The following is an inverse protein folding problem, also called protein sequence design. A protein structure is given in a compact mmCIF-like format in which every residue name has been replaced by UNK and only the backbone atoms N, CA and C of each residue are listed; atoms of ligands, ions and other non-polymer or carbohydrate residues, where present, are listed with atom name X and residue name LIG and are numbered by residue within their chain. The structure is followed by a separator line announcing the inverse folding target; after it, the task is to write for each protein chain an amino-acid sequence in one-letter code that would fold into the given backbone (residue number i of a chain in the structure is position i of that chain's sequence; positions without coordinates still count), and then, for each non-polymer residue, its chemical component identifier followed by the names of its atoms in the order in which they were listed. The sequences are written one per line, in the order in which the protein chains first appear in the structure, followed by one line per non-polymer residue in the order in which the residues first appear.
data_IF_906624749762
#
_entry.id   IF_906624749762
#
_cell.length_a   1.000
_cell.length_b   1.000
_cell.length_c   1.000
_cell.angle_alpha   90.00
_cell.angle_beta   90.00
_cell.angle_gamma   90.00
#
_symmetry.space_group_name_H-M   'P 1'
#
loop_
_entity.id
_entity.type
_entity.pdbx_description
1 polymer ?
#
# COMPACT_ATOMS: atom_id res chain seq x y z
N UNK A 1 6.97 -65.95 20.27
CA UNK A 1 5.72 -67.14 20.83
C UNK A 1 4.38 -67.23 20.07
N UNK A 2 4.22 -68.39 19.01
CA UNK A 2 3.02 -68.32 18.32
C UNK A 2 1.42 -68.08 18.72
N UNK A 3 0.64 -67.36 18.62
CA UNK A 3 -0.87 -68.19 18.77
C UNK A 3 -1.34 -68.12 17.41
N UNK A 4 -1.92 -69.13 16.81
CA UNK A 4 -2.74 -69.33 15.58
C UNK A 4 -4.43 -69.92 16.36
N UNK A 5 -5.34 -69.03 15.95
CA UNK A 5 -6.49 -69.52 16.32
C UNK A 5 -7.49 -68.70 15.27
N UNK A 6 -8.52 -69.29 14.23
CA UNK A 6 -9.08 -70.54 14.49
C UNK A 6 -10.35 -70.58 13.82
N UNK A 7 -10.52 -70.95 12.65
CA UNK A 7 -12.15 -70.96 11.67
C UNK A 7 -13.14 -71.22 12.28
N UNK A 8 -14.41 -70.61 11.80
CA UNK A 8 -15.74 -71.48 12.05
C UNK A 8 -16.89 -70.42 11.55
N UNK A 9 -18.04 -69.56 10.97
CA UNK A 9 -18.42 -71.01 9.93
C UNK A 9 -20.19 -70.44 10.06
N UNK A 10 -20.68 -70.31 8.77
CA UNK A 10 -21.97 -70.20 8.55
C UNK A 10 -22.33 -68.92 7.63
N UNK A 11 -22.86 -68.91 6.45
CA UNK A 11 -23.99 -69.23 5.78
C UNK A 11 -25.35 -69.51 6.25
N UNK A 12 -25.65 -67.90 5.30
CA UNK A 12 -27.09 -67.94 4.72
C UNK A 12 -27.94 -66.99 3.86
N UNK A 13 -27.93 -67.23 2.34
CA UNK A 13 -28.99 -66.73 1.87
C UNK A 13 -29.38 -64.84 1.41
N UNK A 14 -29.38 -64.12 0.53
CA UNK A 14 -29.66 -64.79 -0.93
C UNK A 14 -30.68 -63.61 -1.27
N UNK A 15 -30.14 -63.03 -2.08
CA UNK A 15 -30.62 -62.32 -3.34
C UNK A 15 -31.89 -61.29 -2.91
N UNK A 16 -31.95 -60.10 -3.16
CA UNK A 16 -31.50 -59.04 -4.13
C UNK A 16 -31.66 -57.71 -4.30
N UNK A 17 -31.06 -56.66 -3.92
CA UNK A 17 -31.51 -55.19 -4.84
C UNK A 17 -30.73 -54.70 -5.51
N UNK A 18 -30.52 -55.18 -7.06
CA UNK A 18 -30.23 -54.87 -8.28
C UNK A 18 -30.03 -53.11 -8.52
N UNK A 19 -28.89 -52.85 -8.38
CA UNK A 19 -27.87 -51.80 -9.11
C UNK A 19 -26.50 -51.60 -8.11
N UNK A 20 -26.00 -50.89 -9.47
CA UNK A 20 -24.63 -51.58 -10.06
C UNK A 20 -23.78 -49.86 -9.55
N UNK A 21 -21.98 -50.64 -9.55
CA UNK A 21 -20.92 -49.92 -9.30
C UNK A 21 -20.66 -49.19 -8.17
N UNK A 22 -19.48 -49.88 -8.45
CA UNK A 22 -18.63 -50.05 -7.16
C UNK A 22 -17.63 -48.89 -7.01
N UNK A 23 -17.42 -47.89 -5.38
CA UNK A 23 -16.68 -47.00 -5.28
C UNK A 23 -15.39 -47.29 -5.53
N UNK A 24 -14.85 -46.75 -6.24
CA UNK A 24 -13.34 -46.69 -6.27
C UNK A 24 -13.16 -45.16 -6.04
N UNK A 25 -12.66 -45.00 -4.94
CA UNK A 25 -11.49 -44.10 -4.20
C UNK A 25 -10.85 -43.42 -5.60
N UNK A 26 -11.14 -41.91 -5.21
CA UNK A 26 -10.57 -40.81 -5.35
C UNK A 26 -10.46 -39.85 -3.97
N UNK A 27 -9.65 -40.24 -3.81
CA UNK A 27 -9.65 -38.38 -2.81
C UNK A 27 -9.99 -37.07 -3.82
N UNK A 28 -10.27 -36.66 -3.66
CA UNK A 28 -10.47 -35.45 -4.22
C UNK A 28 -10.14 -34.41 -3.44
N UNK A 29 -8.98 -34.24 -3.98
CA UNK A 29 -8.02 -33.01 -3.52
C UNK A 29 -9.06 -32.46 -4.34
N UNK A 30 -9.36 -31.44 -2.86
CA UNK A 30 -10.12 -30.40 -2.98
C UNK A 30 -8.92 -29.39 -3.32
N UNK A 31 -8.75 -29.25 -4.61
CA UNK A 31 -8.08 -28.30 -5.66
C UNK A 31 -9.43 -26.67 -5.41
N UNK A 32 -9.20 -26.10 -4.50
CA UNK A 32 -9.54 -25.24 -4.16
C UNK A 32 -8.70 -24.00 -5.05
N UNK A 33 -9.37 -23.85 -6.37
CA UNK A 33 -8.57 -22.96 -7.18
C UNK A 33 -8.56 -21.54 -6.34
N UNK A 34 -7.88 -21.37 -5.50
CA UNK A 34 -7.33 -20.18 -5.39
C UNK A 34 -7.23 -18.74 -5.91
N UNK A 35 -8.49 -18.63 -6.63
CA UNK A 35 -9.00 -17.48 -7.20
C UNK A 35 -8.65 -16.36 -6.41
N UNK A 36 -7.07 -15.99 -6.43
CA UNK A 36 -6.68 -14.95 -5.69
C UNK A 36 -7.27 -13.61 -6.88
N UNK A 37 -8.49 -12.98 -6.68
CA UNK A 37 -8.96 -11.68 -6.93
C UNK A 37 -7.92 -10.73 -6.11
N UNK A 38 -7.34 -10.46 -7.61
CA UNK A 38 -6.12 -9.00 -7.61
C UNK A 38 -7.83 -8.27 -7.82
N UNK A 39 -7.55 -8.00 -5.92
CA UNK A 39 -8.17 -7.13 -5.67
C UNK A 39 -7.48 -5.21 -5.84
N UNK A 40 -7.73 -5.03 -7.16
CA UNK A 40 -6.87 -3.97 -7.28
C UNK A 40 -7.56 -2.49 -6.32
N UNK A 41 -7.56 -2.39 -5.07
CA UNK A 41 -6.92 -1.40 -4.27
C UNK A 41 -7.92 -0.08 -5.09
N UNK A 42 -9.36 -0.02 -5.02
CA UNK A 42 -9.53 1.85 -5.54
C UNK A 42 -8.67 2.28 -5.15
N UNK A 43 -8.43 3.60 -5.94
CA UNK A 43 -7.38 4.59 -5.19
C UNK A 43 -7.90 5.41 -4.11
N UNK A 44 -7.48 5.22 -2.79
CA UNK A 44 -8.32 6.06 -1.73
C UNK A 44 -8.20 7.15 -2.29
N UNK A 45 -9.01 8.44 -2.32
CA UNK A 45 -9.09 10.21 -2.37
C UNK A 45 -8.45 10.30 -1.76
N UNK A 46 -7.50 11.66 -1.72
CA UNK A 46 -7.05 12.56 -1.27
C UNK A 46 -6.88 14.05 -1.80
N UNK A 47 -6.90 14.88 -0.28
CA UNK A 47 -7.33 16.24 -0.80
C UNK A 47 -5.99 16.78 -0.12
N UNK A 48 -5.68 18.15 -0.98
CA UNK A 48 -4.73 19.02 -0.21
C UNK A 48 -5.46 20.55 -0.23
N UNK A 49 -6.13 21.06 1.04
CA UNK A 49 -6.18 22.19 0.91
C UNK A 49 -5.57 23.24 1.14
N UNK A 50 -4.91 24.30 0.76
CA UNK A 50 -4.20 25.43 1.29
C UNK A 50 -4.97 26.41 1.65
N UNK A 51 -4.21 27.37 2.69
CA UNK A 51 -4.74 28.43 3.34
C UNK A 51 -5.36 29.35 2.62
N UNK A 52 -5.07 29.61 1.19
CA UNK A 52 -6.00 30.57 0.57
C UNK A 52 -7.16 30.23 -0.31
N UNK A 53 -7.34 28.96 0.15
CA UNK A 53 -8.61 28.36 -0.13
C UNK A 53 -8.42 27.12 -1.66
N UNK A 54 -6.87 27.33 -1.90
CA UNK A 54 -6.58 26.37 -3.51
C UNK A 54 -7.03 24.61 -2.85
N UNK A 55 -7.91 24.09 -4.07
CA UNK A 55 -7.73 22.75 -3.30
C UNK A 55 -7.22 22.01 -4.39
N UNK A 56 -6.81 20.86 -4.06
CA UNK A 56 -5.91 19.68 -4.56
C UNK A 56 -6.31 18.80 -4.42
N UNK A 57 -7.05 18.02 -5.30
CA UNK A 57 -8.06 16.36 -5.66
C UNK A 57 -6.65 15.40 -6.11
N UNK A 58 -6.22 14.45 -5.57
CA UNK A 58 -5.50 13.62 -5.94
C UNK A 58 -5.68 11.92 -5.33
N UNK A 59 -4.55 11.39 -5.25
CA UNK A 59 -4.97 10.00 -4.93
C UNK A 59 -4.39 9.70 -3.48
N UNK A 60 -4.51 9.32 -2.51
CA UNK A 60 -3.76 8.75 -1.01
C UNK A 60 -3.30 7.64 -1.41
N UNK A 61 -1.52 8.14 -1.03
CA UNK A 61 -0.29 7.52 -0.99
C UNK A 61 0.12 7.10 0.96
N UNK A 62 0.75 6.17 0.89
CA UNK A 62 0.71 5.91 2.70
C UNK A 62 -0.23 5.50 3.25
N UNK A 63 -0.34 6.01 4.59
CA UNK A 63 -1.89 6.55 5.64
C UNK A 63 -2.63 6.70 5.40
N UNK A 64 -3.82 6.39 5.61
CA UNK A 64 -5.05 6.76 6.02
C UNK A 64 -5.10 7.97 7.11
N UNK A 65 -5.65 9.31 6.68
CA UNK A 65 -5.74 9.88 7.82
C UNK A 65 -5.83 11.36 7.47
N UNK A 66 -5.53 12.49 8.48
CA UNK A 66 -5.44 14.38 7.98
C UNK A 66 -4.26 14.51 8.82
N UNK A 67 -3.61 15.27 8.52
CA UNK A 67 -2.24 15.88 8.55
C UNK A 67 -2.23 17.23 8.51
N UNK A 68 -1.77 18.29 9.30
CA UNK A 68 -1.83 20.13 8.90
C UNK A 68 -0.34 20.43 9.28
N UNK A 69 0.18 20.99 8.11
CA UNK A 69 1.70 21.66 8.72
C UNK A 69 1.91 22.93 7.59
N UNK A 70 2.94 23.17 7.62
CA UNK A 70 3.11 24.36 6.38
C UNK A 70 3.65 23.76 5.39
N UNK A 71 3.27 23.26 3.73
CA UNK A 71 3.47 23.53 2.56
C UNK A 71 4.65 24.08 1.81
N UNK A 72 5.85 23.48 1.91
CA UNK A 72 7.33 23.31 1.25
C UNK A 72 7.30 22.91 -0.38
N UNK A 73 8.22 23.38 -0.79
CA UNK A 73 8.57 22.49 -1.78
C UNK A 73 10.51 22.29 -1.86
N UNK A 74 10.34 20.94 -2.70
CA UNK A 74 11.63 21.10 -2.66
C UNK A 74 12.07 20.42 -4.22
N UNK A 75 13.07 20.94 -4.83
CA UNK A 75 13.36 21.02 -6.16
C UNK A 75 14.79 19.11 -5.89
N UNK A 76 14.72 18.73 -4.81
CA UNK A 76 15.44 17.19 -4.94
C UNK A 76 14.76 16.31 -5.40
N UNK A 77 15.38 15.83 -6.58
CA UNK A 77 15.20 14.39 -7.59
C UNK A 77 15.52 13.61 -6.86
N UNK A 78 16.60 13.09 -5.62
CA UNK A 78 16.63 12.23 -5.43
C UNK A 78 16.93 12.26 -3.62
N UNK A 79 16.99 11.10 -2.60
CA UNK A 79 17.26 11.66 -1.38
C UNK A 79 16.04 12.30 -0.48
N UNK A 80 14.51 11.82 -1.47
CA UNK A 80 13.11 11.87 -0.61
C UNK A 80 13.33 11.28 0.89
N UNK A 81 13.97 9.88 1.28
CA UNK A 81 13.99 9.71 2.50
C UNK A 81 14.52 10.03 3.43
N UNK A 82 15.97 10.95 2.97
CA UNK A 82 16.71 11.75 3.91
C UNK A 82 16.16 13.16 4.26
N UNK A 83 15.20 13.75 3.49
CA UNK A 83 14.19 15.03 3.25
C UNK A 83 13.09 14.65 4.54
N UNK A 84 12.61 13.54 4.32
CA UNK A 84 11.55 12.73 5.33
C UNK A 84 12.06 12.34 6.80
N UNK A 85 12.71 12.11 6.87
CA UNK A 85 13.55 11.86 8.07
C UNK A 85 14.43 13.08 9.12
N UNK A 86 14.54 14.17 8.13
CA UNK A 86 15.06 15.20 8.44
C UNK A 86 14.39 15.89 9.78
N UNK A 87 15.14 16.43 11.03
CA UNK A 87 13.78 16.97 12.10
C UNK A 87 13.64 18.53 11.85
N UNK A 88 14.53 18.96 10.49
CA UNK A 88 14.16 20.11 10.18
C UNK A 88 12.69 20.40 9.27
N UNK A 89 12.24 19.75 8.62
CA UNK A 89 10.92 19.01 8.56
C UNK A 89 9.76 18.71 9.07
N UNK A 90 9.95 19.10 10.38
CA UNK A 90 8.94 18.59 11.43
C UNK A 90 7.61 19.59 11.19
N UNK A 91 7.00 19.00 11.34
CA UNK A 91 5.34 19.82 11.06
C UNK A 91 5.49 20.06 9.42
N UNK A 92 5.83 20.21 8.65
CA UNK A 92 5.97 20.44 6.89
C UNK A 92 5.04 19.03 6.09
N UNK A 93 4.81 19.82 5.17
CA UNK A 93 3.94 19.25 4.23
C UNK A 93 5.11 19.30 2.77
N UNK A 94 6.07 17.96 2.66
CA UNK A 94 6.55 18.60 1.46
C UNK A 94 6.21 18.09 0.12
N UNK A 95 6.65 18.66 -0.78
CA UNK A 95 5.87 18.79 -1.90
C UNK A 95 7.17 18.50 -2.85
N UNK A 96 7.70 17.56 -3.38
CA UNK A 96 8.28 17.10 -4.07
C UNK A 96 7.72 17.64 -6.01
N UNK A 97 9.03 18.29 -6.36
CA UNK A 97 9.06 19.09 -7.51
C UNK A 97 9.24 17.95 -8.94
N UNK A 98 9.69 16.45 -8.75
CA UNK A 98 10.26 15.71 -9.46
C UNK A 98 9.07 14.85 -10.12
N UNK A 99 8.72 14.78 -11.18
CA UNK A 99 7.72 13.76 -11.78
C UNK A 99 7.28 12.00 -10.72
N UNK A 100 8.71 11.08 -10.89
CA UNK A 100 8.79 9.92 -10.55
C UNK A 100 9.62 10.07 -9.41
N UNK A 101 8.67 10.21 -8.48
CA UNK A 101 9.35 9.95 -6.93
C UNK A 101 9.20 8.53 -6.53
N UNK A 102 10.18 7.94 -6.17
CA UNK A 102 10.16 6.21 -5.50
C UNK A 102 11.04 6.04 -6.73
N UNK A 103 11.52 5.81 -7.75
CA UNK A 103 12.03 5.12 -8.66
C UNK A 103 13.47 4.07 -7.80
N UNK A 104 13.92 4.92 -7.07
CA UNK A 104 15.29 4.39 -6.51
C UNK A 104 14.57 2.89 -5.15
N UNK A 105 13.66 2.97 -4.93
CA UNK A 105 12.85 2.24 -3.53
C UNK A 105 13.58 2.80 -2.56
N UNK A 106 12.48 2.36 -1.61
CA UNK A 106 13.58 2.86 -0.12
C UNK A 106 14.55 1.22 0.16
N UNK A 107 15.54 2.05 0.82
CA UNK A 107 16.24 1.26 1.93
C UNK A 107 16.60 1.66 3.29
N UNK A 108 16.43 0.89 4.53
CA UNK A 108 16.63 1.25 5.58
C UNK A 108 17.77 1.60 6.34
N UNK A 109 18.96 1.63 5.07
CA UNK A 109 20.30 1.86 5.38
C UNK A 109 20.24 3.78 5.14
N UNK A 110 19.41 4.11 4.61
CA UNK A 110 19.05 5.43 3.93
C UNK A 110 18.31 6.46 4.81
N UNK A 111 17.79 5.95 6.36
CA UNK A 111 17.32 6.45 7.28
C UNK A 111 17.64 6.84 8.22
N UNK A 112 18.12 8.25 7.91
CA UNK A 112 18.69 9.23 9.18
C UNK A 112 18.25 9.40 10.56
N UNK A 113 16.71 8.76 10.74
CA UNK A 113 16.31 8.29 11.74
C UNK A 113 15.64 7.68 11.86
N UNK A 114 15.02 7.18 12.67
CA UNK A 114 14.24 5.99 13.61
C UNK A 114 12.69 6.33 12.40
N UNK A 115 12.29 7.66 12.85
CA UNK A 115 10.90 8.07 12.15
C UNK A 115 10.45 9.62 11.48
N UNK A 116 9.96 9.28 10.69
CA UNK A 116 9.66 10.35 9.44
C UNK A 116 8.81 11.68 10.29
N UNK A 117 9.91 12.81 10.14
CA UNK A 117 9.56 14.42 11.21
C UNK A 117 8.09 15.08 9.75
N UNK A 118 8.83 14.86 8.96
CA UNK A 118 7.51 15.33 7.93
C UNK A 118 5.76 15.41 7.94
N UNK A 119 5.08 15.98 8.28
CA UNK A 119 3.57 15.77 8.47
C UNK A 119 3.11 15.29 7.45
N UNK A 120 3.72 15.44 6.05
CA UNK A 120 2.78 14.60 4.99
C UNK A 120 3.92 15.34 3.48
N UNK A 121 3.52 14.32 2.34
CA UNK A 121 4.21 14.06 1.51
C UNK A 121 3.15 14.16 0.22
N UNK A 122 4.21 14.92 -1.03
CA UNK A 122 3.20 15.42 -1.79
C UNK A 122 3.75 15.46 -3.12
N UNK A 123 3.33 14.31 -4.21
CA UNK A 123 4.14 14.11 -5.31
C UNK A 123 3.06 13.97 -6.55
N UNK A 124 3.93 14.14 -7.69
CA UNK A 124 3.08 14.38 -8.92
C UNK A 124 2.11 12.85 -9.17
N UNK A 125 3.16 11.99 -9.13
CA UNK A 125 3.01 10.30 -9.83
C UNK A 125 3.84 9.85 -8.98
N UNK A 126 3.14 8.57 -8.38
CA UNK A 126 4.04 7.38 -7.72
C UNK A 126 3.98 6.11 -9.08
N UNK A 127 5.44 5.76 -9.28
CA UNK A 127 5.64 4.84 -10.46
C UNK A 127 5.04 3.24 -9.52
N UNK A 128 3.59 2.52 -9.80
CA UNK A 128 3.57 1.71 -9.53
C UNK A 128 4.53 0.53 -9.36
N UNK A 129 5.71 0.58 -10.13
CA UNK A 129 6.91 -0.45 -9.83
C UNK A 129 8.14 0.28 -9.93
N UNK A 130 9.07 0.32 -8.45
CA UNK A 130 10.14 0.94 -8.37
C UNK A 130 11.16 -0.33 -8.81
N UNK A 131 11.23 -0.08 -10.44
CA UNK A 131 12.28 -0.49 -11.00
C UNK A 131 13.76 -0.61 -10.85
N UNK A 132 14.33 -0.88 -9.10
CA UNK A 132 15.97 -0.94 -8.89
C UNK A 132 16.12 -2.31 -8.36
N UNK A 133 17.21 -2.54 -9.16
CA UNK A 133 18.05 -3.93 -8.32
C UNK A 133 18.05 -3.88 -6.88
N UNK A 134 18.35 -2.62 -6.06
CA UNK A 134 18.69 -2.40 -4.68
C UNK A 134 16.72 -2.27 -4.13
N UNK A 135 15.18 -2.38 -4.32
CA UNK A 135 14.76 -1.92 -4.02
C UNK A 135 14.54 -3.07 -3.32
N UNK A 136 14.56 -2.78 -1.62
CA UNK A 136 13.60 -3.73 -0.69
C UNK A 136 12.59 -2.90 -0.44
N UNK A 137 11.60 -2.31 -0.65
CA UNK A 137 10.66 -1.91 -0.28
C UNK A 137 10.00 -0.66 -0.99
N UNK A 138 8.88 -0.59 -1.26
CA UNK A 138 8.17 0.58 -2.45
C UNK A 138 7.61 1.24 -1.14
N UNK A 139 8.06 2.70 -1.47
CA UNK A 139 7.58 3.74 -1.04
C UNK A 139 5.81 3.89 -0.47
N UNK A 140 5.13 3.58 -0.73
CA UNK A 140 3.74 2.97 -0.71
C UNK A 140 3.88 2.52 0.70
N UNK A 141 4.29 1.43 1.05
CA UNK A 141 4.51 0.41 2.05
C UNK A 141 5.28 0.92 3.12
N UNK A 142 6.24 2.03 2.84
CA UNK A 142 7.55 2.55 3.88
C UNK A 142 6.79 3.78 4.57
N UNK A 143 5.72 4.18 3.97
CA UNK A 143 5.09 5.41 4.38
C UNK A 143 4.09 4.95 5.30
N UNK A 144 3.08 3.85 4.81
CA UNK A 144 2.11 2.97 5.45
C UNK A 144 2.78 2.47 6.94
N UNK A 145 3.83 1.99 7.36
CA UNK A 145 4.45 1.64 8.17
C UNK A 145 5.30 2.43 9.23
N UNK A 146 5.43 3.61 8.67
CA UNK A 146 5.59 5.02 9.38
C UNK A 146 4.44 6.17 9.60
N UNK A 147 3.14 5.72 9.33
CA UNK A 147 1.81 6.42 9.52
C UNK A 147 2.00 7.79 8.89
N UNK A 148 2.53 7.50 7.40
CA UNK A 148 2.91 9.28 6.51
C UNK A 148 1.95 9.33 6.15
N UNK A 149 1.08 10.50 5.52
CA UNK A 149 -0.03 10.73 4.82
C UNK A 149 0.70 11.24 3.82
N UNK A 150 0.20 10.97 2.74
CA UNK A 150 0.54 11.16 1.43
C UNK A 150 -0.24 11.22 0.16
N UNK A 151 -0.01 12.36 -0.99
CA UNK A 151 -0.84 12.47 -1.93
C UNK A 151 -0.07 12.48 -3.42
N UNK A 152 -0.61 11.59 -3.88
CA UNK A 152 0.02 11.69 -5.54
C UNK A 152 -1.04 12.26 -6.28
N UNK A 153 -0.60 12.10 -7.75
CA UNK A 153 -1.82 12.76 -8.84
C UNK A 153 -2.29 13.68 -8.71
N UNK A 154 -1.33 14.76 -8.42
CA UNK A 154 -1.84 16.16 -8.07
C UNK A 154 -0.69 17.04 -9.16
N UNK A 155 -1.20 17.89 -9.73
CA UNK A 155 -0.67 19.50 -10.50
C UNK A 155 0.54 19.72 -9.62
N UNK A 156 1.71 19.60 -9.48
CA UNK A 156 2.57 20.18 -8.43
C UNK A 156 3.44 21.24 -9.03
N UNK A 157 3.09 22.00 -10.49
CA UNK A 157 3.65 22.45 -10.97
C UNK A 157 2.47 23.80 -10.77
N UNK A 158 1.44 23.49 -10.94
CA UNK A 158 0.47 24.50 -9.75
C UNK A 158 0.74 25.07 -8.85
N UNK A 159 0.68 23.90 -7.97
CA UNK A 159 1.65 24.15 -6.17
C UNK A 159 2.50 25.28 -5.95
N UNK A 160 3.87 24.42 -7.13
CA UNK A 160 5.15 25.60 -6.73
C UNK A 160 4.90 26.75 -7.49
N UNK A 161 4.04 27.16 -8.50
CA UNK A 161 3.66 28.31 -8.77
C UNK A 161 3.00 29.29 -7.50
N UNK A 162 1.97 28.74 -6.87
CA UNK A 162 1.31 29.47 -5.91
C UNK A 162 2.16 29.68 -4.90
N UNK A 163 2.85 28.51 -4.16
CA UNK A 163 4.10 28.54 -3.19
C UNK A 163 5.32 29.81 -3.58
N UNK A 164 5.56 30.17 -4.92
CA UNK A 164 6.55 30.69 -5.60
C UNK A 164 5.92 32.54 -5.22
N UNK A 165 4.50 32.48 -6.12
CA UNK A 165 4.07 33.83 -5.94
C UNK A 165 3.86 34.38 -4.00
N UNK A 166 2.88 33.29 -3.56
CA UNK A 166 2.32 33.71 -2.31
C UNK A 166 3.22 33.40 -0.97
N UNK A 167 4.41 32.68 -1.11
CA UNK A 167 5.15 32.09 -0.36
C UNK A 167 4.58 30.56 0.32
N UNK A 168 5.44 30.38 1.57
CA UNK A 168 5.22 29.15 2.43
C UNK A 168 3.52 29.07 2.73
N UNK A 169 2.66 28.35 2.79
CA UNK A 169 1.62 28.44 3.13
C UNK A 169 0.89 26.85 4.09
N UNK A 170 0.20 27.23 5.01
CA UNK A 170 -0.32 26.18 5.54
C UNK A 170 -1.22 25.47 4.78
N UNK A 171 -1.23 24.52 5.26
CA UNK A 171 -2.20 23.41 4.18
C UNK A 171 -2.39 21.86 5.12
N UNK A 172 -3.79 21.69 4.42
CA UNK A 172 -4.27 20.21 5.01
C UNK A 172 -4.69 19.25 4.45
N UNK A 173 -3.80 18.58 4.62
CA UNK A 173 -3.66 16.55 3.98
C UNK A 173 -4.55 15.86 4.27
N UNK A 174 -5.69 15.32 3.71
CA UNK A 174 -6.71 14.47 4.04
C UNK A 174 -6.16 13.45 3.43
N UNK A 175 -6.44 11.98 3.53
CA UNK A 175 -6.26 10.66 2.71
C UNK A 175 -7.02 9.70 3.46
N UNK A 176 -8.48 9.50 2.64
CA UNK A 176 -9.33 8.34 2.99
C UNK A 176 -10.42 8.47 2.49
N UNK A 177 -11.04 7.40 2.07
CA UNK A 177 -12.69 7.56 1.99
C UNK A 177 -13.63 8.65 2.14
N UNK A 178 -13.17 9.01 3.27
CA UNK A 178 -14.20 10.73 4.03
C UNK A 178 -14.12 11.07 3.35
N UNK A 179 -13.23 11.69 1.89
CA UNK A 179 -13.30 12.35 0.95
C UNK A 179 -13.97 12.68 0.23
N UNK A 180 -14.44 11.34 0.24
CA UNK A 180 -15.44 11.36 -1.24
C UNK A 180 -17.12 11.77 -1.47
N UNK A 181 -17.13 12.17 -0.04
CA UNK A 181 -19.04 12.17 -0.19
C UNK A 181 -19.23 13.99 -0.59
#
# INVERSE_FOLDING_TARGET
MRAVFGSAGGRSSGAGCKRTASAATRCRHSQQDEETTLTTPSPNPALLVLEDGTVFSGIAVGADGMTVGEVVFNTAMTGYQEILTDPSYAQQIVTLTYPHIGNTGTTPEDDESDRVWAAGLVIRNLPLLASNFRNQQNLDAWLKERNVVAIAEIDTRRLTRILRDKGAQNGCLIAGEEVAS
#
